data_IF_221459608380
#
_entry.id   IF_221459608380
#
_cell.length_a   1.000
_cell.length_b   1.000
_cell.length_c   1.000
_cell.angle_alpha   90.00
_cell.angle_beta   90.00
_cell.angle_gamma   90.00
#
_symmetry.space_group_name_H-M   'P 1'
#
loop_
_entity.id
_entity.type
_entity.pdbx_description
1 polymer ?
#
# COMPACT_ATOMS: atom_id res chain seq x y z
N UNK A 1 69.81 -58.23 -25.07
CA UNK A 1 69.67 -57.19 -23.48
C UNK A 1 68.17 -57.36 -24.19
N UNK A 2 67.07 -57.01 -23.46
CA UNK A 2 65.93 -56.43 -23.45
C UNK A 2 65.00 -57.68 -21.75
N UNK A 3 65.29 -57.25 -21.61
CA UNK A 3 64.50 -58.08 -20.56
C UNK A 3 63.46 -56.95 -19.81
N UNK A 4 62.08 -57.94 -20.24
CA UNK A 4 60.72 -57.26 -20.03
C UNK A 4 60.32 -57.55 -18.58
N UNK A 5 60.48 -56.26 -17.50
CA UNK A 5 59.80 -56.23 -16.47
C UNK A 5 58.65 -56.10 -16.24
N UNK A 6 57.67 -57.06 -16.13
CA UNK A 6 56.13 -56.99 -15.78
C UNK A 6 56.44 -56.62 -13.97
N UNK A 7 55.50 -55.62 -14.06
CA UNK A 7 55.56 -54.98 -13.00
C UNK A 7 53.98 -55.61 -12.23
N UNK A 8 53.98 -56.45 -11.75
CA UNK A 8 53.06 -57.43 -10.52
C UNK A 8 52.78 -56.46 -9.72
N UNK A 9 51.85 -55.06 -10.22
CA UNK A 9 51.02 -54.86 -9.06
C UNK A 9 50.04 -55.53 -7.91
N UNK A 10 50.70 -55.69 -7.21
CA UNK A 10 50.03 -56.79 -6.05
C UNK A 10 49.24 -55.82 -5.45
N UNK A 11 47.82 -56.66 -5.78
CA UNK A 11 46.20 -55.92 -5.40
C UNK A 11 46.08 -56.17 -3.94
N UNK A 12 46.90 -55.55 -2.80
CA UNK A 12 46.24 -55.68 -1.42
C UNK A 12 44.81 -55.39 -1.45
N UNK A 13 44.02 -56.98 -0.90
CA UNK A 13 42.28 -56.98 -0.87
C UNK A 13 42.34 -55.84 0.61
N UNK A 14 41.30 -55.20 -0.06
CA UNK A 14 40.79 -54.08 0.95
C UNK A 14 40.66 -55.34 2.55
N UNK A 15 40.63 -54.84 3.61
CA UNK A 15 40.09 -55.57 5.08
C UNK A 15 37.99 -55.32 5.14
N UNK A 16 37.09 -55.81 5.46
CA UNK A 16 36.50 -55.59 5.72
C UNK A 16 36.27 -54.57 6.82
N UNK A 17 36.87 -54.51 7.85
CA UNK A 17 37.07 -53.35 9.04
C UNK A 17 37.51 -52.05 8.37
N UNK A 18 38.30 -52.41 7.07
CA UNK A 18 38.76 -50.79 6.32
C UNK A 18 37.44 -50.67 5.56
N UNK A 19 36.72 -51.07 4.89
CA UNK A 19 35.61 -51.00 4.11
C UNK A 19 34.55 -50.20 5.07
N UNK A 20 33.93 -50.75 6.24
CA UNK A 20 33.52 -50.51 7.16
C UNK A 20 33.56 -48.95 7.91
N UNK A 21 35.05 -48.70 7.98
CA UNK A 21 35.26 -47.31 8.44
C UNK A 21 35.08 -46.23 7.83
N UNK A 22 35.66 -46.71 6.63
CA UNK A 22 35.47 -46.21 5.01
C UNK A 22 34.13 -45.84 4.84
N UNK A 23 32.84 -46.12 5.04
CA UNK A 23 31.59 -46.05 5.36
C UNK A 23 31.13 -45.10 6.17
N UNK A 24 31.25 -45.16 7.36
CA UNK A 24 31.43 -44.76 8.79
C UNK A 24 31.74 -43.33 8.55
N UNK A 25 32.81 -42.80 7.98
CA UNK A 25 34.18 -41.95 7.96
C UNK A 25 32.63 -40.86 7.10
N UNK A 26 32.08 -41.88 5.46
CA UNK A 26 31.65 -41.25 4.66
C UNK A 26 30.19 -40.62 5.13
N UNK A 27 29.77 -41.24 5.83
CA UNK A 27 28.38 -41.08 6.23
C UNK A 27 28.28 -39.97 7.30
N UNK A 28 29.24 -39.93 8.05
CA UNK A 28 29.21 -38.43 9.07
C UNK A 28 29.63 -37.41 8.22
N UNK A 29 30.88 -37.36 7.00
CA UNK A 29 30.51 -36.15 6.34
C UNK A 29 29.92 -35.76 5.48
N UNK A 30 28.58 -36.67 4.79
CA UNK A 30 27.84 -36.56 4.27
C UNK A 30 26.98 -36.03 4.90
N UNK A 31 26.58 -36.62 5.96
CA UNK A 31 25.64 -36.01 7.16
C UNK A 31 25.68 -34.50 7.49
N UNK A 32 26.93 -33.97 7.82
CA UNK A 32 27.93 -32.66 8.36
C UNK A 32 27.81 -32.07 7.16
N UNK A 33 27.65 -32.46 5.88
CA UNK A 33 27.68 -31.60 4.68
C UNK A 33 26.55 -31.11 4.42
N UNK A 34 25.37 -32.00 4.70
CA UNK A 34 23.91 -31.71 4.35
C UNK A 34 23.62 -30.87 5.42
N UNK A 35 24.00 -30.74 6.80
CA UNK A 35 23.57 -30.26 7.75
C UNK A 35 23.89 -28.93 7.65
N UNK A 36 25.05 -28.73 7.03
CA UNK A 36 25.80 -27.38 6.38
C UNK A 36 24.94 -26.77 4.84
N UNK A 37 24.39 -27.52 4.52
CA UNK A 37 23.52 -26.82 3.04
C UNK A 37 22.08 -26.75 3.52
N UNK A 38 21.78 -27.74 5.00
CA UNK A 38 19.82 -27.10 5.20
C UNK A 38 20.42 -25.73 5.74
N UNK A 39 21.21 -26.01 6.74
CA UNK A 39 21.17 -24.14 7.62
C UNK A 39 21.52 -23.38 6.37
N UNK A 40 22.43 -23.27 5.60
CA UNK A 40 22.89 -21.94 4.57
C UNK A 40 21.26 -21.88 3.82
N UNK A 41 20.62 -23.17 3.37
CA UNK A 41 19.56 -22.70 3.11
C UNK A 41 18.09 -21.94 3.36
N UNK A 42 18.29 -22.27 4.73
CA UNK A 42 17.39 -21.80 5.64
C UNK A 42 18.09 -20.00 6.06
N UNK A 43 18.51 -19.92 6.16
CA UNK A 43 19.02 -18.73 6.13
C UNK A 43 19.27 -17.60 5.11
N UNK A 44 19.52 -18.19 3.84
CA UNK A 44 19.42 -17.68 2.65
C UNK A 44 17.86 -17.58 2.29
N UNK A 45 16.83 -18.45 2.72
CA UNK A 45 15.66 -17.65 2.50
C UNK A 45 15.01 -16.97 3.54
N UNK A 46 14.98 -16.92 4.74
CA UNK A 46 15.04 -15.74 5.57
C UNK A 46 15.77 -14.76 5.74
N UNK A 47 16.66 -14.36 4.87
CA UNK A 47 17.06 -12.93 4.25
C UNK A 47 16.35 -12.78 3.58
N UNK A 48 15.94 -13.82 2.16
CA UNK A 48 15.37 -13.41 0.96
C UNK A 48 13.67 -12.44 1.69
N UNK A 49 13.33 -13.19 2.54
CA UNK A 49 11.69 -12.99 3.04
C UNK A 49 11.94 -11.83 3.77
N UNK A 50 12.62 -11.36 4.63
CA UNK A 50 13.06 -10.17 5.44
C UNK A 50 13.73 -9.01 4.01
N UNK A 51 14.64 -8.93 3.25
CA UNK A 51 14.85 -8.23 2.11
C UNK A 51 12.94 -7.80 1.08
N UNK A 52 12.32 -8.99 1.38
CA UNK A 52 11.05 -8.71 0.38
C UNK A 52 9.80 -7.62 1.22
N UNK A 53 10.06 -8.09 2.60
CA UNK A 53 9.38 -7.49 3.19
C UNK A 53 10.18 -5.95 3.79
N UNK A 54 11.50 -5.61 3.45
CA UNK A 54 11.47 -4.07 3.59
C UNK A 54 11.45 -3.66 2.79
N UNK A 55 11.89 -4.20 1.13
CA UNK A 55 11.18 -3.72 -0.38
C UNK A 55 9.76 -3.13 -0.31
N UNK A 56 8.63 -4.12 0.01
CA UNK A 56 7.23 -4.08 0.14
C UNK A 56 7.11 -2.83 0.99
N UNK A 57 7.71 -2.76 2.29
CA UNK A 57 7.08 -1.60 3.30
C UNK A 57 7.74 -0.43 2.09
N UNK A 58 8.76 0.01 2.01
CA UNK A 58 9.60 0.99 1.49
C UNK A 58 8.34 1.34 0.58
N UNK A 59 7.93 0.05 -0.97
CA UNK A 59 7.16 0.54 -1.59
C UNK A 59 5.57 1.26 -1.01
N UNK A 60 4.84 0.71 -0.07
CA UNK A 60 4.15 1.39 0.77
C UNK A 60 4.12 2.22 0.97
N UNK A 61 4.99 2.98 1.93
CA UNK A 61 5.29 4.04 2.07
C UNK A 61 5.61 5.32 1.46
N UNK A 62 6.30 4.62 -0.02
CA UNK A 62 6.53 6.10 -1.36
C UNK A 62 4.81 6.02 -1.86
N UNK A 63 4.08 4.75 -1.88
CA UNK A 63 2.84 5.06 -2.67
C UNK A 63 2.03 5.99 -1.50
N UNK A 64 2.09 5.80 -0.41
CA UNK A 64 1.09 6.59 1.04
C UNK A 64 1.66 8.00 0.74
N UNK A 65 2.82 8.25 0.65
CA UNK A 65 3.51 9.40 0.50
C UNK A 65 3.25 10.24 -0.78
N UNK A 66 3.00 9.79 -1.85
CA UNK A 66 3.09 10.56 -2.76
C UNK A 66 1.43 10.65 -3.01
N UNK A 67 0.66 9.62 -2.59
CA UNK A 67 -0.83 10.16 -2.43
C UNK A 67 -0.90 11.23 -1.64
N UNK A 68 -0.86 11.22 -0.48
CA UNK A 68 -0.75 12.29 0.71
C UNK A 68 -0.21 13.39 0.28
N UNK A 69 1.19 13.68 -0.51
CA UNK A 69 1.47 14.69 -1.07
C UNK A 69 0.85 15.70 -1.94
N UNK A 70 -0.42 14.41 -3.47
CA UNK A 70 -1.37 14.47 -3.76
C UNK A 70 -2.20 14.87 -3.37
N UNK A 71 -2.89 15.21 -2.04
CA UNK A 71 -3.81 15.55 -1.66
C UNK A 71 -4.25 16.71 -1.61
N UNK A 72 -5.65 16.18 -2.58
CA UNK A 72 -6.56 18.04 -3.04
C UNK A 72 -5.90 18.97 -3.91
N UNK A 73 -4.85 18.32 -4.67
CA UNK A 73 -4.96 18.52 -5.88
C UNK A 73 -5.76 18.43 -6.93
N UNK A 74 -6.77 19.71 -7.13
CA UNK A 74 -7.35 19.23 -7.71
C UNK A 74 -6.82 20.53 -8.76
N UNK A 75 -6.93 20.49 -10.36
CA UNK A 75 -6.37 21.62 -11.59
C UNK A 75 -7.26 22.45 -11.43
N UNK A 76 -7.52 23.29 -10.40
CA UNK A 76 -8.34 24.72 -10.24
C UNK A 76 -7.18 25.62 -9.34
N UNK A 77 -8.45 27.21 -10.01
CA UNK A 77 -7.52 28.06 -9.23
C UNK A 77 -8.65 28.51 -8.11
N UNK A 78 -9.46 27.99 -7.58
CA UNK A 78 -9.82 28.03 -6.25
C UNK A 78 -9.78 26.28 -5.74
N UNK A 79 -8.91 25.55 -5.37
CA UNK A 79 -8.48 24.55 -4.43
C UNK A 79 -9.94 24.63 -3.60
N UNK A 80 -10.53 23.33 -2.91
CA UNK A 80 -11.50 23.20 -1.63
C UNK A 80 -13.13 23.96 -2.53
N UNK A 81 -12.95 24.26 -3.59
CA UNK A 81 -14.56 24.41 -4.15
C UNK A 81 -15.21 22.94 -4.53
N UNK A 82 -16.18 22.78 -3.95
CA UNK A 82 -17.45 21.81 -4.18
C UNK A 82 -17.16 21.46 -5.62
N UNK A 83 -17.09 21.02 -6.53
CA UNK A 83 -17.59 21.09 -8.22
C UNK A 83 -18.77 19.95 -7.80
N UNK A 84 -19.89 19.78 -8.83
CA UNK A 84 -20.94 19.06 -9.19
C UNK A 84 -20.71 17.65 -9.12
N UNK A 85 -21.26 16.74 -9.33
CA UNK A 85 -20.84 15.87 -9.89
C UNK A 85 -21.48 15.56 -10.97
N UNK A 86 -21.17 14.83 -12.15
CA UNK A 86 -21.36 14.78 -13.52
C UNK A 86 -23.18 13.84 -14.00
N UNK A 87 -22.87 13.19 -12.64
CA UNK A 87 -23.51 11.42 -12.61
C UNK A 87 -23.88 11.16 -11.16
N UNK A 88 -25.03 10.74 -11.04
CA UNK A 88 -25.20 9.66 -10.08
C UNK A 88 -24.98 8.41 -10.25
N UNK A 89 -24.78 7.58 -9.01
CA UNK A 89 -24.82 5.79 -8.85
C UNK A 89 -25.09 5.64 -7.63
N UNK A 90 -24.48 4.28 -7.57
CA UNK A 90 -24.37 3.59 -6.07
C UNK A 90 -23.70 4.73 -4.99
N UNK A 91 -23.93 4.41 -3.88
CA UNK A 91 -23.63 5.26 -2.91
C UNK A 91 -21.98 5.52 -2.24
N UNK A 92 -21.07 4.59 -2.60
CA UNK A 92 -20.00 4.33 -2.96
C UNK A 92 -19.50 5.19 -4.18
N UNK A 93 -20.14 5.29 -5.55
CA UNK A 93 -19.56 5.81 -6.75
C UNK A 93 -20.10 7.51 -6.39
N UNK A 94 -20.97 7.44 -5.73
CA UNK A 94 -21.71 9.12 -5.45
C UNK A 94 -20.28 9.42 -4.62
N UNK A 95 -20.25 8.97 -3.21
CA UNK A 95 -19.49 9.58 -2.47
C UNK A 95 -17.85 9.47 -2.35
N UNK A 96 -17.88 8.67 -3.92
CA UNK A 96 -16.29 8.83 -4.53
C UNK A 96 -15.93 10.44 -5.29
N UNK A 97 -17.24 10.76 -6.07
CA UNK A 97 -17.61 11.95 -7.07
C UNK A 97 -17.50 12.85 -6.33
N UNK A 98 -17.96 13.27 -4.88
CA UNK A 98 -17.21 14.29 -4.07
C UNK A 98 -16.11 14.93 -4.60
N UNK A 99 -16.02 15.79 -4.58
CA UNK A 99 -14.49 17.18 -4.27
C UNK A 99 -14.49 17.43 -2.98
N UNK A 100 -15.23 17.62 -2.51
CA UNK A 100 -14.46 18.04 -1.11
C UNK A 100 -15.02 17.47 0.17
N UNK A 101 -14.67 17.17 1.13
CA UNK A 101 -13.32 17.43 1.05
C UNK A 101 -12.20 16.52 0.46
N UNK A 102 -10.87 16.73 0.14
CA UNK A 102 -10.16 15.95 -0.90
C UNK A 102 -9.29 15.31 -0.01
N UNK A 103 -9.40 14.99 0.98
CA UNK A 103 -8.97 14.24 1.94
C UNK A 103 -10.21 13.55 2.82
N UNK A 104 -9.96 12.32 3.71
CA UNK A 104 -11.03 11.65 4.64
C UNK A 104 -9.70 10.85 5.07
N UNK A 105 -10.12 10.85 6.30
CA UNK A 105 -9.20 10.09 7.33
C UNK A 105 -10.36 8.92 8.01
N UNK A 106 -10.72 7.93 8.43
CA UNK A 106 -10.98 6.41 9.02
C UNK A 106 -10.83 6.34 9.58
N UNK A 107 -10.39 6.53 11.53
CA UNK A 107 -9.26 6.52 12.18
C UNK A 107 -9.91 5.01 12.59
N UNK A 108 -8.91 3.99 12.76
CA UNK A 108 -9.40 2.88 13.56
C UNK A 108 -10.81 2.02 13.31
N UNK A 109 -10.68 1.69 11.99
CA UNK A 109 -12.29 1.12 10.88
C UNK A 109 -12.27 -0.17 11.93
N UNK A 110 -13.61 -0.12 12.70
CA UNK A 110 -14.11 -1.30 12.97
C UNK A 110 -14.33 -2.08 12.20
N UNK A 111 -14.84 -3.60 12.71
CA UNK A 111 -14.64 -4.81 11.51
C UNK A 111 -16.61 -4.80 10.47
N UNK A 112 -16.84 -3.94 11.24
CA UNK A 112 -18.24 -2.96 10.54
C UNK A 112 -18.24 -1.96 9.80
N UNK A 113 -16.68 -1.11 9.60
CA UNK A 113 -16.37 -0.31 8.24
C UNK A 113 -16.46 1.18 9.33
N UNK A 114 -17.23 1.09 10.33
CA UNK A 114 -17.29 2.27 11.18
C UNK A 114 -16.05 2.74 11.87
N UNK A 115 -15.70 4.26 11.79
CA UNK A 115 -14.85 4.86 12.85
C UNK A 115 -15.13 4.73 14.19
N UNK A 116 -14.41 5.32 15.26
CA UNK A 116 -14.62 5.63 16.70
C UNK A 116 -15.17 6.90 16.33
N UNK A 117 -14.74 7.73 15.62
CA UNK A 117 -15.29 9.44 15.58
C UNK A 117 -16.81 9.34 15.00
N UNK A 118 -17.89 8.27 14.24
CA UNK A 118 -18.82 7.97 14.09
C UNK A 118 -19.05 8.30 12.20
N UNK A 119 -17.61 8.64 11.31
CA UNK A 119 -17.36 8.47 10.01
C UNK A 119 -17.63 7.26 9.53
N UNK A 120 -18.38 6.97 8.69
CA UNK A 120 -18.59 5.44 8.26
C UNK A 120 -18.56 6.08 6.54
N UNK A 121 -17.75 5.64 5.78
CA UNK A 121 -17.94 4.62 4.43
C UNK A 121 -19.43 4.11 4.24
N UNK A 122 -19.86 5.09 2.89
CA UNK A 122 -21.28 4.01 2.33
C UNK A 122 -20.92 2.34 2.52
N UNK A 123 -21.85 2.02 2.73
CA UNK A 123 -21.76 0.74 2.87
C UNK A 123 -21.60 -0.48 1.70
N UNK A 124 -21.72 -0.23 0.90
CA UNK A 124 -20.96 -0.62 -0.53
C UNK A 124 -19.53 -0.32 -0.94
N UNK A 125 -19.40 0.63 -0.27
CA UNK A 125 -17.75 0.85 -0.13
C UNK A 125 -16.80 0.46 0.83
N UNK A 126 -17.54 0.04 1.75
CA UNK A 126 -17.25 -0.84 2.76
C UNK A 126 -17.39 -2.20 2.29
N UNK A 127 -16.39 -3.15 2.25
CA UNK A 127 -16.28 -4.67 1.55
C UNK A 127 -16.81 -5.69 2.65
N UNK A 128 -17.79 -5.19 3.01
CA UNK A 128 -18.39 -5.98 3.84
C UNK A 128 -17.46 -7.03 5.20
N UNK A 129 -16.80 -6.04 5.72
CA UNK A 129 -16.33 -7.11 6.61
C UNK A 129 -14.66 -7.47 6.07
N UNK A 130 -14.49 -7.13 4.47
CA UNK A 130 -13.29 -7.94 4.01
C UNK A 130 -11.62 -6.64 4.16
N UNK A 131 -11.78 -5.83 5.00
CA UNK A 131 -10.90 -4.89 5.51
C UNK A 131 -10.26 -5.25 6.94
N UNK A 132 -9.15 -4.75 7.02
CA UNK A 132 -8.70 -5.39 8.36
C UNK A 132 -9.06 -4.29 9.37
N UNK A 133 -9.82 -4.60 10.25
CA UNK A 133 -10.23 -3.53 11.46
C UNK A 133 -9.36 -3.00 12.77
N UNK A 134 -9.14 -2.34 12.87
CA UNK A 134 -8.60 -1.46 14.00
C UNK A 134 -7.12 -0.53 13.11
N UNK A 135 -7.08 -0.63 11.73
CA UNK A 135 -6.48 -0.13 10.88
C UNK A 135 -6.93 1.42 10.48
N UNK A 136 -6.58 2.11 9.65
CA UNK A 136 -6.78 3.14 9.20
C UNK A 136 -7.80 3.31 7.69
N UNK A 137 -8.36 3.65 7.14
CA UNK A 137 -8.42 4.35 5.93
C UNK A 137 -8.33 5.43 5.50
N UNK A 138 -8.07 5.41 4.07
CA UNK A 138 -7.80 6.82 3.67
C UNK A 138 -8.81 6.81 2.52
N UNK A 139 -9.10 8.37 2.26
CA UNK A 139 -9.95 8.28 0.92
C UNK A 139 -8.87 9.86 0.43
N UNK A 140 -8.86 9.61 -0.55
CA UNK A 140 -7.77 10.52 -1.63
C UNK A 140 -8.90 11.04 -2.94
N UNK A 141 -9.05 12.03 -3.04
CA UNK A 141 -9.89 12.43 -4.36
C UNK A 141 -8.74 13.73 -5.00
N UNK A 142 -7.99 13.50 -5.71
CA UNK A 142 -7.09 14.93 -6.84
C UNK A 142 -7.34 14.32 -8.08
N UNK A 143 -7.01 14.77 -9.14
CA UNK A 143 -6.86 14.90 -10.37
C UNK A 143 -4.81 14.25 -10.36
N UNK A 144 -5.25 13.29 -11.85
CA UNK A 144 -3.41 13.26 -11.93
C UNK A 144 -2.94 14.69 -12.50
N UNK A 145 -1.57 14.50 -11.75
CA UNK A 145 -0.90 15.87 -11.84
C UNK A 145 -0.21 16.41 -13.58
N UNK A 146 -1.02 15.86 -14.19
CA UNK A 146 -0.60 16.32 -15.91
C UNK A 146 -1.77 16.13 -16.31
N UNK A 147 -2.83 17.34 -17.17
CA UNK A 147 -3.84 17.14 -18.30
C UNK A 147 -3.17 15.99 -18.96
N UNK A 148 -4.99 15.49 -19.03
CA UNK A 148 -4.91 14.33 -20.49
C UNK A 148 -5.09 15.37 -21.67
N UNK A 149 -5.67 16.64 -21.66
CA UNK A 149 -5.29 17.40 -22.91
C UNK A 149 -5.34 18.33 -22.56
N UNK A 150 -4.26 19.63 -22.87
CA UNK A 150 -3.67 20.83 -22.84
C UNK A 150 -5.32 21.77 -24.29
N UNK A 151 -5.45 22.83 -23.68
CA UNK A 151 -5.90 23.80 -24.51
C UNK A 151 -5.91 24.20 -25.69
N UNK A 152 -6.66 23.59 -26.69
CA UNK A 152 -6.29 23.83 -28.23
C UNK A 152 -5.67 21.96 -28.58
N UNK A 153 -6.10 20.85 -27.68
CA UNK A 153 -5.40 20.19 -28.03
C UNK A 153 -6.35 19.55 -29.00
N UNK A 154 -6.04 17.93 -29.44
CA UNK A 154 -7.28 16.95 -29.51
C UNK A 154 -7.55 16.28 -28.48
N UNK A 155 -8.52 16.01 -28.49
CA UNK A 155 -9.58 15.16 -27.57
C UNK A 155 -9.91 13.44 -27.91
N UNK A 156 -8.54 13.10 -28.66
CA UNK A 156 -8.65 12.15 -29.69
C UNK A 156 -7.87 11.38 -28.28
N UNK A 157 -8.48 10.02 -27.74
CA UNK A 157 -7.66 9.31 -27.12
C UNK A 157 -7.79 9.56 -25.74
N UNK A 158 -9.10 9.49 -24.97
CA UNK A 158 -9.54 9.86 -24.19
C UNK A 158 -10.16 8.90 -23.46
N UNK A 159 -10.08 8.29 -22.67
CA UNK A 159 -10.41 7.07 -22.10
C UNK A 159 -12.18 7.69 -21.72
N UNK A 160 -13.38 6.72 -22.53
CA UNK A 160 -14.82 7.18 -22.53
C UNK A 160 -15.14 6.70 -20.85
N UNK A 161 -14.34 6.04 -20.53
CA UNK A 161 -15.07 6.04 -18.96
C UNK A 161 -14.43 6.03 -17.88
N UNK A 162 -13.41 6.99 -17.99
CA UNK A 162 -13.11 8.33 -17.25
C UNK A 162 -13.45 9.23 -16.77
N UNK A 163 -13.09 9.80 -15.35
CA UNK A 163 -13.71 11.06 -15.16
C UNK A 163 -13.03 11.98 -15.00
N UNK A 164 -13.17 13.26 -15.92
CA UNK A 164 -12.19 14.33 -16.41
C UNK A 164 -12.81 15.59 -15.70
N UNK A 165 -12.27 16.18 -14.71
CA UNK A 165 -11.95 17.71 -14.07
C UNK A 165 -11.74 18.12 -15.53
N UNK A 166 -12.72 18.93 -15.89
CA UNK A 166 -12.76 20.04 -16.83
C UNK A 166 -12.33 21.79 -16.58
N UNK A 167 -11.41 22.03 -16.71
CA UNK A 167 -11.12 23.75 -16.26
C UNK A 167 -11.53 24.59 -17.69
N UNK A 168 -12.28 25.65 -17.39
CA UNK A 168 -12.55 26.86 -18.57
C UNK A 168 -11.11 27.32 -18.47
N UNK A 169 -11.00 28.35 -19.05
CA UNK A 169 -9.64 29.47 -19.60
C UNK A 169 -10.13 29.93 -18.15
N UNK A 170 -8.38 29.99 -17.68
CA UNK A 170 -8.05 30.98 -16.44
C UNK A 170 -9.24 29.74 -14.95
N UNK A 171 -9.32 28.98 -15.21
CA UNK A 171 -9.74 28.08 -14.22
C UNK A 171 -10.95 28.79 -13.24
N UNK A 172 -11.90 29.45 -14.32
CA UNK A 172 -12.84 29.95 -13.80
C UNK A 172 -14.32 28.92 -13.57
N UNK A 173 -14.78 28.38 -14.44
CA UNK A 173 -15.35 27.04 -14.76
C UNK A 173 -14.91 25.82 -14.31
N UNK A 174 -15.32 25.08 -13.31
CA UNK A 174 -14.62 23.53 -13.45
C UNK A 174 -16.11 23.24 -13.11
N UNK A 175 -15.71 21.99 -13.76
CA UNK A 175 -17.10 20.95 -13.83
C UNK A 175 -16.29 19.36 -14.09
N UNK A 176 -17.10 18.23 -13.59
CA UNK A 176 -16.73 16.77 -13.84
C UNK A 176 -17.56 16.51 -14.80
N UNK A 177 -16.49 15.99 -16.10
CA UNK A 177 -17.71 15.28 -17.28
C UNK A 177 -16.63 14.19 -17.75
N UNK A 178 -17.74 13.45 -17.47
CA UNK A 178 -17.51 11.97 -18.40
C UNK A 178 -16.75 12.00 -20.00
N UNK A 179 -15.82 11.02 -19.69
CA UNK A 179 -14.54 10.97 -20.99
C UNK A 179 -15.22 10.69 -21.93
N UNK A 180 -14.86 10.66 -24.04
CA UNK A 180 -15.89 10.15 -24.65
C UNK A 180 -15.91 11.37 -25.95
N UNK A 181 -16.51 10.85 -27.15
CA UNK A 181 -16.51 11.29 -28.49
C UNK A 181 -17.19 13.06 -28.52
N UNK A 182 -17.53 13.57 -27.38
CA UNK A 182 -18.45 14.28 -26.83
C UNK A 182 -18.17 15.76 -26.33
N UNK A 183 -16.37 15.69 -26.06
CA UNK A 183 -15.61 16.66 -25.01
C UNK A 183 -15.55 17.75 -26.36
N UNK A 184 -16.17 18.85 -26.01
CA UNK A 184 -15.91 20.41 -26.59
C UNK A 184 -14.41 20.97 -26.50
N UNK A 185 -13.42 21.64 -27.28
CA UNK A 185 -12.11 22.05 -26.97
C UNK A 185 -12.14 23.32 -26.10
N UNK A 186 -12.87 22.85 -25.17
CA UNK A 186 -12.55 24.56 -24.02
C UNK A 186 -12.39 24.28 -23.13
N UNK A 187 -11.07 24.01 -23.26
CA UNK A 187 -9.88 24.48 -21.63
C UNK A 187 -9.25 23.06 -21.63
N UNK A 188 -8.74 22.71 -20.26
CA UNK A 188 -7.96 21.51 -19.88
C UNK A 188 -8.28 20.31 -19.24
N UNK A 189 -8.45 19.07 -20.00
CA UNK A 189 -8.96 17.77 -19.21
C UNK A 189 -7.89 17.56 -18.42
N UNK A 190 -8.33 17.16 -16.83
CA UNK A 190 -7.77 16.41 -15.81
C UNK A 190 -8.08 14.98 -14.89
N UNK A 191 -7.85 13.91 -15.33
CA UNK A 191 -8.33 12.92 -15.04
C UNK A 191 -8.59 13.13 -13.50
N UNK A 192 -9.87 12.52 -13.07
CA UNK A 192 -9.98 12.55 -11.81
C UNK A 192 -10.29 11.43 -11.06
N UNK A 193 -9.18 11.03 -9.98
CA UNK A 193 -9.28 9.87 -9.66
C UNK A 193 -9.25 9.83 -8.03
N UNK A 194 -10.15 9.65 -7.87
CA UNK A 194 -11.00 9.48 -6.23
C UNK A 194 -10.55 7.96 -6.26
N UNK A 195 -9.87 7.68 -5.09
CA UNK A 195 -9.57 6.20 -4.29
C UNK A 195 -9.35 6.12 -2.95
N UNK A 196 -10.11 4.83 -2.45
CA UNK A 196 -10.09 4.56 -1.17
C UNK A 196 -9.24 3.67 -0.58
N UNK A 197 -8.18 3.87 0.35
CA UNK A 197 -6.76 3.12 0.36
C UNK A 197 -6.94 2.70 1.67
N UNK A 198 -7.17 1.06 2.00
CA UNK A 198 -7.48 0.52 3.37
C UNK A 198 -6.27 -0.91 2.93
N UNK A 199 -6.45 -1.76 4.40
CA UNK A 199 -5.89 -2.88 4.32
C UNK A 199 -6.78 -4.10 4.31
N UNK A 200 -6.50 -5.28 3.70
CA UNK A 200 -7.24 -6.49 3.54
C UNK A 200 -6.52 -7.66 4.10
N UNK A 201 -6.56 -8.87 4.67
CA UNK A 201 -6.21 -9.50 5.65
C UNK A 201 -6.07 -10.48 4.42
N UNK A 202 -5.88 -10.16 3.43
CA UNK A 202 -5.81 -11.15 2.13
C UNK A 202 -5.55 -10.03 0.79
N UNK A 203 -4.24 -11.03 -0.50
CA UNK A 203 -4.07 -10.22 -1.55
C UNK A 203 -4.54 -10.96 -2.26
N UNK A 204 -4.72 -11.62 -2.95
CA UNK A 204 -5.41 -12.37 -4.07
C UNK A 204 -6.43 -13.38 -3.98
N UNK A 205 -6.34 -14.41 -3.17
CA UNK A 205 -7.31 -14.67 -3.00
C UNK A 205 -8.02 -14.40 -1.30
N UNK A 206 -9.39 -14.98 -1.09
CA UNK A 206 -9.93 -14.88 0.38
C UNK A 206 -9.44 -15.77 1.05
N UNK A 207 -8.66 -16.05 1.56
CA UNK A 207 -8.34 -16.96 2.54
C UNK A 207 -6.46 -17.19 2.80
N UNK A 208 -6.16 -16.76 1.46
CA UNK A 208 -4.56 -16.35 1.40
C UNK A 208 -3.62 -16.38 3.08
N UNK A 209 -4.40 -15.49 3.57
CA UNK A 209 -4.09 -15.13 5.15
C UNK A 209 -2.49 -13.95 4.62
N UNK A 210 -2.54 -13.57 3.38
CA UNK A 210 -1.05 -12.50 3.07
C UNK A 210 -1.76 -10.52 3.27
N UNK A 211 -1.65 -10.26 4.64
CA UNK A 211 -1.82 -9.06 4.67
C UNK A 211 -1.45 -7.77 3.56
N UNK A 212 -2.73 -7.07 2.52
CA UNK A 212 -2.39 -6.26 1.84
C UNK A 212 -2.30 -4.64 1.92
N UNK A 213 -2.13 -3.85 1.43
CA UNK A 213 -2.62 -2.39 1.22
C UNK A 213 -3.42 -2.40 -0.15
N UNK A 214 -4.16 -2.25 0.06
CA UNK A 214 -5.30 -2.13 -1.36
C UNK A 214 -5.78 -0.89 -1.70
N UNK A 215 -6.80 -0.71 -2.81
CA UNK A 215 -7.43 0.30 -3.65
C UNK A 215 -8.75 0.37 -3.78
N UNK A 216 -9.83 1.38 -3.65
CA UNK A 216 -10.72 0.81 -4.15
C UNK A 216 -11.53 2.05 -4.95
N UNK A 217 -11.75 2.42 -6.28
CA UNK A 217 -11.47 3.32 -7.21
C UNK A 217 -12.51 3.32 -8.44
N UNK A 218 -12.98 4.40 -9.21
CA UNK A 218 -14.07 4.69 -10.01
C UNK A 218 -13.36 3.30 -11.44
N UNK A 219 -14.47 2.84 -11.87
CA UNK A 219 -14.15 1.90 -12.99
C UNK A 219 -15.48 1.86 -14.10
N UNK A 220 -14.95 0.69 -14.63
CA UNK A 220 -15.81 0.39 -16.12
C UNK A 220 -16.63 0.01 -15.88
N UNK A 221 -17.08 -0.80 -14.71
CA UNK A 221 -18.54 -1.87 -14.32
C UNK A 221 -19.75 -1.21 -14.69
N UNK A 222 -20.76 -2.06 -14.34
CA UNK A 222 -22.37 -1.49 -14.36
C UNK A 222 -22.64 -1.09 -13.11
N UNK A 223 -22.03 -0.41 -12.03
CA UNK A 223 -22.16 -0.09 -10.62
C UNK A 223 -20.96 1.31 -10.34
N UNK A 224 -20.38 1.37 -12.11
CA UNK A 224 -18.72 2.23 -12.38
C UNK A 224 -18.05 2.37 -10.63
N UNK A 225 -17.67 0.91 -10.31
CA UNK A 225 -16.61 1.20 -9.64
C UNK A 225 -15.50 -0.15 -9.94
N UNK A 226 -13.98 0.23 -9.91
CA UNK A 226 -13.14 -0.39 -10.28
C UNK A 226 -13.17 -2.25 -9.21
N UNK A 227 -12.88 -3.01 -9.83
CA UNK A 227 -12.41 -4.65 -8.29
C UNK A 227 -11.42 -4.00 -7.33
N UNK A 228 -11.75 -4.54 -6.49
CA UNK A 228 -10.52 -3.88 -5.36
C UNK A 228 -9.09 -4.34 -5.75
N UNK A 229 -8.40 -3.39 -5.91
CA UNK A 229 -6.62 -4.00 -6.55
C UNK A 229 -5.81 -4.15 -4.95
N UNK A 230 -5.29 -5.08 -5.10
CA UNK A 230 -3.84 -4.87 -3.80
C UNK A 230 -2.64 -4.88 -4.60
N UNK A 231 -2.22 -3.58 -3.99
CA UNK A 231 -1.12 -2.64 -3.97
C UNK A 231 0.11 -3.08 -3.43
N UNK A 232 0.42 -3.61 -2.47
CA UNK A 232 1.43 -3.92 -1.37
C UNK A 232 1.32 -5.13 -0.77
N UNK A 233 1.96 -6.05 -0.27
CA UNK A 233 1.59 -7.09 0.89
C UNK A 233 2.35 -7.13 1.73
N UNK A 234 2.26 -7.66 2.69
CA UNK A 234 3.28 -7.57 4.04
C UNK A 234 2.64 -6.74 4.77
N UNK A 235 1.90 -6.00 4.50
CA UNK A 235 1.49 -4.39 5.30
C UNK A 235 0.20 -4.91 6.36
N UNK A 236 0.16 -4.76 7.61
CA UNK A 236 -0.74 -5.25 8.52
C UNK A 236 -1.30 -4.86 9.51
N UNK A 237 -0.70 -3.50 9.16
CA UNK A 237 -1.55 -1.97 10.14
C UNK A 237 -0.82 -0.95 9.82
N UNK A 238 -2.27 0.28 9.64
CA UNK A 238 -1.53 1.06 8.82
C UNK A 238 -2.27 2.12 9.35
N UNK A 239 -1.90 3.42 10.26
CA UNK A 239 -1.82 4.51 11.24
C UNK A 239 -1.53 6.04 11.25
N UNK A 240 -2.01 6.56 11.08
CA UNK A 240 -1.90 7.88 10.50
C UNK A 240 -2.02 8.97 11.47
N UNK A 241 -1.23 9.80 11.80
CA UNK A 241 -0.96 11.34 12.37
C UNK A 241 -1.21 12.23 12.02
N UNK A 242 -1.92 13.95 11.80
CA UNK A 242 -1.92 14.66 11.06
C UNK A 242 -1.12 15.85 11.59
N UNK A 243 -0.10 16.43 11.17
CA UNK A 243 0.50 17.52 11.72
C UNK A 243 -0.41 18.75 11.62
N UNK A 244 -1.27 19.82 13.07
CA UNK A 244 -1.98 20.84 12.61
C UNK A 244 -1.08 21.75 12.95
N UNK A 245 -1.32 23.17 12.27
CA UNK A 245 -0.97 24.41 12.03
C UNK A 245 -1.28 25.20 13.34
N UNK A 246 -1.61 25.32 14.15
CA UNK A 246 -2.32 26.44 14.56
C UNK A 246 -2.03 27.90 15.09
N UNK A 247 -0.97 28.22 14.74
CA UNK A 247 -0.38 29.31 14.55
C UNK A 247 -0.41 30.09 12.88
N UNK A 248 -0.77 29.65 11.91
CA UNK A 248 -0.43 29.76 10.52
C UNK A 248 0.97 30.03 10.23
N UNK A 249 2.06 29.40 11.31
CA UNK A 249 3.46 29.55 10.56
C UNK A 249 3.95 28.70 9.20
N UNK A 250 2.58 27.64 9.00
CA UNK A 250 2.77 26.65 8.12
C UNK A 250 3.83 25.09 8.41
N UNK A 251 4.33 25.36 10.08
CA UNK A 251 4.90 24.27 10.57
C UNK A 251 3.57 23.45 11.44
N UNK A 252 4.16 22.23 11.48
CA UNK A 252 3.23 21.37 12.52
C UNK A 252 3.91 21.66 14.11
N UNK A 253 2.47 22.21 15.32
CA UNK A 253 2.78 22.06 16.34
C UNK A 253 2.65 20.73 17.07
N UNK A 254 1.40 20.47 16.46
CA UNK A 254 1.23 18.60 17.48
C UNK A 254 0.76 18.06 15.89
N UNK A 255 0.78 16.09 16.35
CA UNK A 255 0.20 15.85 16.01
C UNK A 255 -1.35 14.70 15.87
N UNK A 256 -2.09 14.74 15.53
CA UNK A 256 -3.71 14.42 15.98
C UNK A 256 -3.69 13.22 15.55
N UNK A 257 -4.36 12.00 15.84
CA UNK A 257 -4.51 10.68 14.89
C UNK A 257 -6.48 10.92 14.66
N UNK A 258 -6.99 11.62 15.47
CA UNK A 258 -8.20 12.34 14.75
C UNK A 258 -8.83 13.31 14.77
N UNK A 259 -8.22 14.25 13.64
CA UNK A 259 -8.38 15.59 13.57
C UNK A 259 -9.85 15.95 13.37
N UNK A 260 -10.11 16.99 14.06
CA UNK A 260 -11.82 17.55 13.37
C UNK A 260 -11.45 17.97 11.97
N UNK A 261 -13.02 18.60 11.68
CA UNK A 261 -12.41 19.16 9.87
C UNK A 261 -11.82 20.41 9.64
N UNK A 262 -11.93 20.91 10.97
CA UNK A 262 -11.21 22.26 11.21
C UNK A 262 -9.92 22.26 11.07
N UNK A 263 -8.92 21.30 12.15
CA UNK A 263 -8.05 20.41 12.41
C UNK A 263 -7.51 19.84 10.87
N UNK A 264 -8.27 18.85 10.21
CA UNK A 264 -7.61 18.45 9.14
C UNK A 264 -7.04 19.66 7.75
N UNK A 265 -7.98 20.66 8.03
CA UNK A 265 -7.65 22.18 6.75
C UNK A 265 -7.10 22.80 7.01
N UNK A 266 -6.00 22.47 8.77
CA UNK A 266 -5.30 23.53 9.17
C UNK A 266 -3.79 22.37 8.69
N UNK A 267 -4.08 21.12 8.99
CA UNK A 267 -3.13 20.43 8.36
C UNK A 267 -2.11 20.47 7.55
N UNK A 268 -0.28 20.48 7.69
CA UNK A 268 0.69 20.74 7.24
C UNK A 268 1.05 19.61 6.41
N UNK A 269 1.23 18.30 7.61
CA UNK A 269 2.35 17.13 7.37
C UNK A 269 0.82 16.14 7.72
N UNK A 270 1.44 14.74 7.35
CA UNK A 270 1.01 13.54 7.53
C UNK A 270 2.19 12.52 7.87
N UNK A 271 1.95 11.86 9.26
CA UNK A 271 3.13 11.03 9.66
C UNK A 271 2.46 9.72 9.37
N UNK A 272 2.78 8.96 8.68
CA UNK A 272 2.68 7.38 8.40
C UNK A 272 3.44 6.08 9.35
N UNK A 273 2.61 5.02 10.33
CA UNK A 273 2.98 4.40 10.55
C UNK A 273 2.43 2.90 9.85
N UNK A 274 3.39 2.31 9.42
CA UNK A 274 3.41 0.57 8.66
C UNK A 274 3.78 -0.26 9.90
N UNK A 275 3.04 -1.31 9.92
CA UNK A 275 3.39 -2.73 10.40
C UNK A 275 3.20 -3.18 9.71
N UNK A 276 4.55 -3.97 9.08
CA UNK A 276 4.92 -4.49 7.77
C UNK A 276 5.35 -6.20 8.24
N UNK A 277 4.85 -6.91 7.39
CA UNK A 277 5.45 -8.52 8.46
C UNK A 277 6.25 -9.10 6.72
N UNK A 278 6.61 -9.93 7.25
CA UNK A 278 7.06 -11.44 6.19
C UNK A 278 6.09 -12.05 5.59
N UNK A 279 5.91 -12.31 4.24
CA UNK A 279 4.78 -12.98 4.00
C UNK A 279 4.67 -14.55 4.01
N UNK A 280 6.05 -15.53 4.42
CA UNK A 280 6.38 -16.11 5.27
C UNK A 280 6.33 -16.21 6.74
N UNK A 281 6.18 -17.48 7.58
CA UNK A 281 6.82 -16.98 8.89
C UNK A 281 8.11 -17.99 8.89
N UNK A 282 8.76 -17.32 9.32
CA UNK A 282 10.25 -17.99 9.96
C UNK A 282 10.36 -18.76 10.95
N UNK A 283 11.24 -19.88 10.50
CA UNK A 283 10.86 -21.60 11.59
C UNK A 283 11.61 -20.74 13.04
N UNK A 284 11.12 -21.40 14.17
CA UNK A 284 11.29 -21.09 15.44
C UNK A 284 11.08 -19.47 15.94
N UNK A 285 11.62 -18.64 14.90
CA UNK A 285 10.82 -17.42 15.18
C UNK A 285 9.59 -16.61 16.19
N UNK A 286 9.29 -16.49 17.34
CA UNK A 286 8.39 -15.82 17.59
C UNK A 286 8.96 -14.28 18.22
N UNK A 287 7.47 -13.48 17.87
CA UNK A 287 7.65 -12.29 18.37
C UNK A 287 6.58 -11.62 20.17
N UNK A 288 7.45 -10.87 20.75
CA UNK A 288 6.72 -10.68 22.16
C UNK A 288 6.85 -9.24 21.90
N UNK A 289 7.47 -8.78 20.77
CA UNK A 289 7.45 -6.89 21.19
C UNK A 289 6.29 -6.44 20.97
N UNK A 290 5.85 -5.62 21.74
CA UNK A 290 4.37 -4.69 21.45
C UNK A 290 5.07 -3.17 20.73
N UNK A 291 4.68 -3.23 18.98
CA UNK A 291 4.54 -1.82 18.31
C UNK A 291 3.82 -0.82 18.64
N UNK A 292 4.40 0.40 18.78
CA UNK A 292 3.57 1.94 18.83
C UNK A 292 3.47 2.44 17.77
N UNK A 293 2.06 2.46 17.19
CA UNK A 293 1.95 3.21 16.15
C UNK A 293 0.90 4.60 16.04
N UNK A 294 2.31 5.54 16.56
CA UNK A 294 1.00 6.86 17.39
C UNK A 294 0.35 6.37 18.56
N UNK A 295 -0.63 6.33 18.64
CA UNK A 295 -1.75 6.07 20.10
C UNK A 295 -2.03 4.88 20.25
N UNK A 296 -1.66 4.14 19.09
CA UNK A 296 -2.18 2.51 18.74
C UNK A 296 -1.08 1.73 19.16
N UNK A 297 -1.22 0.53 20.33
CA UNK A 297 -0.23 -0.38 20.14
C UNK A 297 -0.69 -1.99 19.77
N UNK A 298 0.26 -2.63 18.85
CA UNK A 298 -0.16 -3.81 18.21
C UNK A 298 0.89 -4.52 19.55
N UNK A 299 -0.01 -6.20 20.01
CA UNK A 299 1.01 -6.80 20.09
C UNK A 299 0.68 -8.05 19.11
N UNK A 300 1.66 -8.56 18.41
CA UNK A 300 1.63 -9.77 17.76
C UNK A 300 1.94 -11.38 18.27
N UNK A 301 0.71 -11.93 17.30
CA UNK A 301 0.00 -13.19 18.14
C UNK A 301 1.02 -14.51 18.43
N UNK A 302 2.37 -14.15 18.09
CA UNK A 302 3.50 -14.78 18.30
C UNK A 302 3.04 -16.12 17.31
N UNK A 303 2.65 -15.87 16.01
CA UNK A 303 2.63 -16.18 14.71
C UNK A 303 3.88 -17.29 14.06
N UNK A 304 4.88 -16.88 14.29
CA UNK A 304 6.26 -16.66 13.58
C UNK A 304 6.62 -15.86 12.50
N UNK A 305 5.67 -14.94 12.45
CA UNK A 305 5.72 -14.06 11.31
C UNK A 305 7.08 -12.59 11.73
N UNK A 306 8.19 -12.67 11.21
CA UNK A 306 8.69 -11.01 11.27
C UNK A 306 8.20 -10.15 10.79
N UNK A 307 7.71 -9.09 12.01
CA UNK A 307 7.78 -7.48 12.22
C UNK A 307 8.48 -6.49 11.74
N UNK A 308 8.33 -5.73 11.39
CA UNK A 308 9.20 -4.47 11.16
C UNK A 308 8.13 -3.28 11.32
N UNK A 309 8.05 -1.85 12.34
CA UNK A 309 7.58 -0.81 12.40
C UNK A 309 7.79 -0.44 11.48
N UNK A 310 7.67 0.48 10.37
CA UNK A 310 8.34 1.79 9.68
C UNK A 310 7.75 3.23 9.64
N UNK A 311 8.08 3.99 9.76
CA UNK A 311 7.37 5.54 10.18
C UNK A 311 8.10 6.59 9.00
N UNK A 312 7.00 7.36 8.67
CA UNK A 312 7.19 8.35 7.47
C UNK A 312 6.72 9.94 7.65
N UNK A 313 6.82 10.82 7.90
CA UNK A 313 6.46 11.82 7.90
C UNK A 313 6.29 12.68 6.60
N UNK A 314 5.30 13.00 6.22
CA UNK A 314 5.29 13.67 4.55
C UNK A 314 4.46 15.14 4.71
N UNK A 315 4.58 16.43 3.64
CA UNK A 315 4.02 17.25 4.22
C UNK A 315 3.00 17.02 2.78
N UNK A 316 1.80 17.67 3.42
CA UNK A 316 0.70 17.76 2.12
C UNK A 316 0.84 19.60 1.98
N UNK A 317 0.92 19.17 0.80
CA UNK A 317 1.61 20.65 -0.28
C UNK A 317 0.07 21.37 -0.83
N UNK A 318 -0.81 20.68 -1.50
CA UNK A 318 -1.80 21.04 -1.86
C UNK A 318 -3.29 21.54 -0.55
N UNK A 319 -2.58 22.73 0.49
CA UNK A 319 -3.45 22.71 1.41
C UNK A 319 -4.45 23.81 1.32
N UNK A 320 -4.57 24.59 0.19
CA UNK A 320 -5.90 25.20 -0.48
C UNK A 320 -6.65 24.53 -0.62
N UNK A 321 -7.07 23.03 -1.52
CA UNK A 321 -7.51 22.47 -1.30
C UNK A 321 -8.58 21.66 -0.55
N UNK A 322 -8.09 21.64 0.83
CA UNK A 322 -8.74 22.14 2.23
C UNK A 322 -9.30 22.74 2.56
N UNK A 323 -9.34 24.33 2.26
CA UNK A 323 -9.71 25.59 2.27
C UNK A 323 -11.46 26.20 1.45
N UNK A 324 -12.51 25.62 2.26
CA UNK A 324 -13.76 25.97 1.71
C UNK A 324 -14.15 27.45 1.89
#
# INVERSE_FOLDING_TARGET
MAAAARCKACSQGLSLVELLVAIALGVVLSFGAMSLLLASKRSYLEAEELARMQDNGRHALRLLSFELNMAGYLATRAPGTAVDPVETGTACFDYLMRTNPPLEHVNDVTSAGLSGSGQSLPADCLLAGRHVAGSDMLLMRRTLSLPTVDPGGQYAGIDPDAIYLRAGPRYEQVSLQRGGNGLTAAGELWEYVPQVLFLRNYSVTSGDGIPALCRKRLGRSANRMAPTECLVEGVENLQLEFGIDEDGDQLADRFEAVPDPAQLRAAVAARIYLLVRSLRPLGGYSDDRVYTLGNTRVQPARDGYYRQLMQLTVGLHNRGGFRS
#
